data_IF_966418634508
#
_entry.id   IF_966418634508
#
_cell.length_a   1.000
_cell.length_b   1.000
_cell.length_c   1.000
_cell.angle_alpha   90.00
_cell.angle_beta   90.00
_cell.angle_gamma   90.00
#
_symmetry.space_group_name_H-M   'P 1'
#
loop_
_entity.id
_entity.type
_entity.pdbx_description
1 polymer ?
#
# COMPACT_ATOMS: atom_id res chain seq x y z
N UNK A 1 1.74 -8.04 9.28
CA UNK A 1 0.97 -6.74 7.71
C UNK A 1 2.49 -5.85 7.40
N UNK A 2 2.26 -5.83 6.19
CA UNK A 2 3.71 -4.66 6.02
C UNK A 2 2.52 -3.63 5.19
N UNK A 3 2.69 -2.18 5.09
CA UNK A 3 2.02 -0.93 4.47
C UNK A 3 3.32 -0.17 3.75
N UNK A 4 3.29 1.08 2.59
CA UNK A 4 4.47 1.88 2.43
C UNK A 4 3.48 2.90 3.30
N UNK A 5 4.16 4.00 3.28
CA UNK A 5 4.00 4.92 4.07
C UNK A 5 2.93 5.93 3.55
N UNK A 6 2.36 5.97 2.25
CA UNK A 6 1.74 6.69 1.68
C UNK A 6 0.63 6.37 1.49
N UNK A 7 0.07 5.15 2.63
CA UNK A 7 -1.53 4.66 2.22
C UNK A 7 -2.35 5.44 3.16
N UNK A 8 -3.51 5.75 2.90
CA UNK A 8 -5.05 6.00 3.60
C UNK A 8 -5.63 4.74 3.82
N UNK A 9 -5.96 4.54 5.01
CA UNK A 9 -6.96 3.15 5.47
C UNK A 9 -8.59 4.27 5.58
N UNK A 10 -9.25 3.48 4.64
CA UNK A 10 -11.30 4.34 4.98
C UNK A 10 -11.87 3.21 5.51
N UNK A 11 -11.46 1.21 5.98
CA UNK A 11 -12.18 0.61 6.43
C UNK A 11 -11.57 -0.04 7.86
N UNK A 12 -12.31 -0.75 8.65
CA UNK A 12 -12.07 -1.39 9.43
C UNK A 12 -11.05 -2.60 9.00
N UNK A 13 -9.46 -2.47 9.21
CA UNK A 13 -8.78 -3.25 9.39
C UNK A 13 -8.44 -5.33 9.43
N UNK A 14 -9.84 -5.00 10.77
CA UNK A 14 -10.04 -6.33 10.81
C UNK A 14 -10.93 -6.93 9.85
N UNK A 15 -11.12 -5.86 8.87
CA UNK A 15 -12.23 -6.77 8.04
C UNK A 15 -10.64 -7.26 6.52
N UNK A 16 -9.82 -6.84 6.51
CA UNK A 16 -8.69 -7.51 5.75
C UNK A 16 -8.36 -8.71 6.55
N UNK A 17 -7.72 -8.59 7.99
CA UNK A 17 -7.89 -9.75 8.63
C UNK A 17 -8.66 -10.74 8.27
N UNK A 18 -9.94 -10.91 8.15
CA UNK A 18 -10.97 -11.65 7.91
C UNK A 18 -10.37 -12.55 6.62
N UNK A 19 -9.58 -11.79 5.13
CA UNK A 19 -9.70 -12.44 4.21
C UNK A 19 -7.61 -13.59 4.45
N UNK A 20 -7.61 -13.32 5.62
CA UNK A 20 -5.90 -14.20 5.91
C UNK A 20 -6.64 -16.00 5.37
N UNK A 21 -5.24 -16.43 4.51
CA UNK A 21 -5.66 -17.25 4.67
C UNK A 21 -4.06 -18.15 4.74
N UNK A 22 -3.91 -19.13 5.78
CA UNK A 22 -2.63 -19.63 6.43
C UNK A 22 -1.76 -21.20 5.13
N UNK A 23 -2.58 -20.60 4.21
CA UNK A 23 -2.20 -21.94 2.97
C UNK A 23 -1.12 -21.05 2.11
N UNK A 24 -0.94 -19.86 2.02
CA UNK A 24 -0.12 -18.77 1.17
C UNK A 24 1.06 -18.52 2.28
N UNK A 25 2.18 -18.41 1.94
CA UNK A 25 3.64 -17.50 2.57
C UNK A 25 2.99 -16.27 2.74
N UNK A 26 2.99 -15.67 1.59
CA UNK A 26 2.47 -13.68 1.43
C UNK A 26 0.53 -13.61 1.02
N UNK A 27 -0.25 -12.57 1.40
CA UNK A 27 -0.73 -12.13 0.28
C UNK A 27 -0.55 -10.55 0.10
N UNK A 28 -1.01 -10.12 -1.15
CA UNK A 28 -1.24 -8.84 -1.49
C UNK A 28 -2.25 -8.84 -2.77
N UNK A 29 -2.00 -7.52 -2.86
CA UNK A 29 -2.89 -7.42 -4.04
C UNK A 29 -1.85 -7.49 -5.37
N UNK A 30 -2.55 -8.35 -6.40
CA UNK A 30 -1.46 -8.37 -7.75
C UNK A 30 -2.07 -7.60 -8.62
N UNK A 31 -1.40 -6.60 -8.90
CA UNK A 31 -1.64 -5.34 -9.63
C UNK A 31 -0.93 -5.82 -11.18
N UNK A 32 -1.62 -5.50 -11.85
CA UNK A 32 -1.73 -5.48 -13.04
C UNK A 32 -1.34 -3.95 -13.89
N UNK A 33 0.00 -3.51 -13.28
CA UNK A 33 0.10 -1.86 -13.53
C UNK A 33 1.04 -2.00 -14.53
N UNK A 34 0.83 -1.47 -15.14
CA UNK A 34 1.46 -0.63 -16.54
C UNK A 34 1.10 1.40 -16.35
N UNK A 35 2.23 2.29 -16.01
CA UNK A 35 2.21 3.72 -15.68
C UNK A 35 1.62 4.14 -17.46
N UNK A 36 0.95 5.40 -17.03
CA UNK A 36 0.85 6.17 -18.60
C UNK A 36 2.43 7.40 -18.39
N UNK A 37 2.42 7.56 -17.43
CA UNK A 37 3.88 8.32 -17.02
C UNK A 37 5.40 7.46 -16.90
N UNK A 38 5.88 8.48 -17.65
CA UNK A 38 7.27 8.34 -18.28
C UNK A 38 8.28 8.47 -16.69
N UNK A 39 8.12 9.47 -15.59
CA UNK A 39 8.84 9.99 -15.22
C UNK A 39 7.83 10.00 -13.67
N UNK A 40 8.57 9.66 -12.24
CA UNK A 40 7.77 10.01 -10.58
C UNK A 40 8.11 11.23 -10.46
N UNK A 41 7.99 11.17 -9.67
CA UNK A 41 7.66 12.46 -8.44
C UNK A 41 8.50 13.23 -8.18
N UNK A 42 9.90 12.13 -7.80
CA UNK A 42 11.31 12.99 -8.06
C UNK A 42 12.06 12.74 -8.65
N UNK A 43 11.44 12.90 -10.04
CA UNK A 43 12.15 13.26 -11.25
C UNK A 43 12.82 11.63 -12.08
N UNK A 44 13.10 10.62 -11.38
CA UNK A 44 12.97 9.26 -11.53
C UNK A 44 12.77 8.95 -12.78
N UNK A 45 13.40 8.26 -13.09
CA UNK A 45 12.65 7.06 -14.68
C UNK A 45 11.85 6.26 -13.72
N UNK A 46 10.39 6.55 -14.39
CA UNK A 46 8.96 5.60 -14.20
C UNK A 46 9.47 4.40 -15.07
N UNK A 47 9.96 3.25 -14.14
CA UNK A 47 10.09 1.34 -15.06
C UNK A 47 9.02 0.90 -15.30
N UNK A 48 8.56 -0.06 -15.59
CA UNK A 48 7.61 -0.97 -15.94
C UNK A 48 8.15 -2.22 -15.34
N UNK A 49 7.63 -3.44 -14.56
CA UNK A 49 8.58 -4.49 -14.12
C UNK A 49 7.57 -5.32 -13.72
N UNK A 50 7.25 -6.72 -13.62
CA UNK A 50 6.85 -7.78 -13.02
C UNK A 50 6.63 -7.24 -11.78
N UNK A 51 5.25 -7.36 -10.95
CA UNK A 51 4.95 -7.49 -9.61
C UNK A 51 5.08 -6.26 -9.11
N UNK A 52 5.42 -4.93 -9.88
CA UNK A 52 5.28 -3.22 -9.63
C UNK A 52 4.06 -3.23 -8.91
N UNK A 53 4.33 -2.47 -7.51
CA UNK A 53 3.40 -2.11 -6.21
C UNK A 53 2.19 -3.30 -5.56
N UNK A 54 2.91 -4.71 -5.58
CA UNK A 54 2.65 -5.95 -5.51
C UNK A 54 3.16 -5.49 -3.21
N UNK A 55 4.19 -5.31 -3.37
CA UNK A 55 4.39 -5.78 -2.22
C UNK A 55 4.76 -3.95 -1.42
N UNK A 56 3.70 -3.04 -2.17
CA UNK A 56 3.27 -1.82 -0.70
C UNK A 56 2.18 -2.55 0.38
N UNK A 57 1.58 -3.33 0.00
CA UNK A 57 0.27 -3.98 1.27
C UNK A 57 0.84 -5.40 0.65
N UNK A 58 1.36 -6.13 2.09
CA UNK A 58 1.29 -7.42 2.46
C UNK A 58 1.54 -7.96 3.37
N UNK A 59 0.89 -9.07 3.35
CA UNK A 59 0.20 -9.81 4.78
C UNK A 59 0.91 -11.14 4.64
N UNK A 60 1.83 -11.04 5.37
CA UNK A 60 3.42 -11.76 5.80
C UNK A 60 2.57 -13.24 6.74
N UNK A 61 2.75 -14.23 6.21
CA UNK A 61 2.25 -15.49 6.87
C UNK A 61 3.88 -15.45 7.89
N UNK A 62 4.19 -15.09 8.91
CA UNK A 62 5.56 -15.53 9.26
C UNK A 62 6.13 -17.21 9.90
N UNK A 63 4.69 -17.23 9.98
CA UNK A 63 4.55 -19.12 10.53
C UNK A 63 5.26 -20.20 9.31
N UNK A 64 4.78 -19.44 8.04
CA UNK A 64 5.26 -19.99 6.64
C UNK A 64 6.48 -20.75 6.51
N UNK A 65 6.72 -22.15 6.27
CA UNK A 65 8.37 -22.39 6.04
C UNK A 65 9.21 -21.71 5.37
N UNK A 66 8.51 -21.52 3.79
CA UNK A 66 9.31 -20.23 2.44
C UNK A 66 9.58 -19.29 3.33
N UNK A 67 9.22 -18.51 4.23
CA UNK A 67 9.39 -16.94 4.64
C UNK A 67 10.99 -17.14 5.63
N UNK A 68 11.32 -18.58 6.08
CA UNK A 68 12.83 -18.67 6.80
C UNK A 68 13.70 -18.34 6.54
N UNK A 69 13.44 -18.18 5.04
CA UNK A 69 14.85 -17.67 3.88
C UNK A 69 15.02 -16.19 4.27
N UNK A 70 14.09 -15.59 4.54
CA UNK A 70 14.08 -14.34 4.92
C UNK A 70 14.89 -13.71 6.30
N UNK A 71 16.36 -14.02 6.18
CA UNK A 71 17.43 -13.62 7.13
C UNK A 71 17.95 -12.59 7.11
N UNK A 72 18.40 -11.71 8.31
CA UNK A 72 18.99 -10.17 8.04
C UNK A 72 19.70 -10.71 6.90
N UNK A 73 20.89 -11.19 6.55
CA UNK A 73 21.97 -12.16 5.84
C UNK A 73 21.47 -11.63 4.30
N UNK A 74 20.04 -12.65 4.22
CA UNK A 74 19.88 -12.56 2.92
C UNK A 74 18.91 -10.98 2.32
N UNK A 75 18.18 -10.56 3.41
CA UNK A 75 17.89 -9.45 3.27
C UNK A 75 18.80 -8.39 3.09
N UNK A 76 19.57 -8.40 3.46
CA UNK A 76 20.66 -7.24 3.60
C UNK A 76 21.70 -7.32 1.76
N UNK A 77 21.60 -8.49 1.68
CA UNK A 77 22.89 -9.12 0.42
C UNK A 77 21.83 -8.99 -1.15
N UNK A 78 20.22 -9.55 -0.76
CA UNK A 78 19.70 -9.56 -2.06
C UNK A 78 19.24 -8.32 -2.59
N UNK A 79 19.10 -8.51 -3.79
CA UNK A 79 18.46 -7.30 -4.81
C UNK A 79 17.35 -6.70 -4.48
N UNK A 80 17.10 -5.82 -4.49
CA UNK A 80 15.10 -5.04 -4.46
C UNK A 80 14.44 -5.74 -4.96
N UNK A 81 14.88 -6.08 -6.65
CA UNK A 81 14.25 -6.83 -6.93
C UNK A 81 13.58 -8.47 -6.59
N UNK A 82 14.64 -9.26 -6.08
CA UNK A 82 14.48 -10.13 -5.44
C UNK A 82 13.09 -10.16 -4.07
N UNK A 83 13.33 -9.12 -3.23
CA UNK A 83 12.62 -8.74 -2.39
C UNK A 83 11.20 -8.38 -3.01
N UNK A 84 11.07 -7.31 -3.78
CA UNK A 84 9.41 -6.29 -4.10
C UNK A 84 8.98 -7.53 -5.27
N UNK A 85 9.65 -8.36 -5.78
CA UNK A 85 8.89 -9.35 -6.24
C UNK A 85 8.81 -10.42 -6.02
N UNK A 86 9.07 -10.97 -4.95
CA UNK A 86 8.72 -12.21 -3.69
C UNK A 86 9.61 -13.35 -4.61
N UNK A 87 11.12 -12.91 -5.18
CA UNK A 87 11.65 -14.02 -6.03
C UNK A 87 11.72 -15.63 -5.27
N UNK A 88 11.71 -15.56 -3.64
CA UNK A 88 11.98 -16.89 -3.13
C UNK A 88 10.55 -17.74 -2.69
N UNK A 89 9.88 -17.24 -3.47
CA UNK A 89 8.42 -17.90 -3.55
C UNK A 89 7.77 -18.15 -4.99
N UNK A 90 7.00 -19.25 -4.92
CA UNK A 90 6.82 -19.63 -6.42
C UNK A 90 5.29 -19.18 -6.46
N UNK A 91 4.47 -19.03 -7.41
CA UNK A 91 3.42 -17.88 -8.13
C UNK A 91 2.19 -18.59 -6.79
N UNK A 92 2.06 -20.08 -6.54
CA UNK A 92 0.82 -20.59 -5.78
C UNK A 92 1.07 -20.43 -4.38
N UNK A 93 2.16 -20.14 -3.92
CA UNK A 93 2.58 -19.70 -2.27
C UNK A 93 2.03 -18.23 -2.37
N UNK A 94 1.32 -17.49 -3.19
CA UNK A 94 1.22 -16.28 -3.07
C UNK A 94 -0.18 -16.11 -3.39
N UNK A 95 -1.21 -15.90 -2.20
CA UNK A 95 -2.31 -15.49 -2.07
C UNK A 95 -2.62 -14.43 -2.45
N UNK A 96 -3.83 -13.80 -3.40
CA UNK A 96 -4.48 -12.86 -3.62
C UNK A 96 -5.50 -11.77 -2.71
N UNK A 97 -5.09 -10.79 -2.47
CA UNK A 97 -6.25 -9.68 -1.85
C UNK A 97 -6.86 -9.06 -2.81
N UNK A 98 -8.13 -8.37 -2.50
CA UNK A 98 -8.97 -7.47 -3.34
C UNK A 98 -8.64 -5.89 -3.76
N UNK A 99 -8.19 -5.48 -4.66
CA UNK A 99 -7.16 -4.38 -5.42
C UNK A 99 -8.11 -3.24 -4.62
N UNK A 100 -9.48 -2.68 -3.82
CA UNK A 100 -9.61 -2.35 -2.78
C UNK A 100 -8.55 -1.76 -2.11
N UNK A 101 -8.23 -2.81 -1.32
CA UNK A 101 -7.01 -2.99 0.22
C UNK A 101 -5.78 -2.60 -0.43
N UNK A 102 -5.22 -1.50 -2.04
CA UNK A 102 -4.33 -1.65 -1.81
C UNK A 102 -4.92 -0.50 -3.34
N UNK A 103 -6.02 0.33 -3.01
CA UNK A 103 -6.33 0.96 -4.08
C UNK A 103 -5.32 1.84 -4.58
N UNK A 104 -4.48 1.57 -5.79
CA UNK A 104 -3.80 2.71 -6.38
C UNK A 104 -3.71 3.64 -7.09
N UNK A 105 -4.12 5.09 -6.77
CA UNK A 105 -4.15 6.51 -6.81
C UNK A 105 -3.99 6.34 -8.22
N UNK A 106 -4.70 7.55 -9.33
CA UNK A 106 -4.58 7.48 -10.44
C UNK A 106 -4.09 6.07 -11.26
N UNK A 107 -4.50 5.26 -10.72
CA UNK A 107 -4.53 3.89 -11.98
C UNK A 107 -5.98 2.88 -11.78
N UNK A 108 -6.50 2.83 -10.55
CA UNK A 108 -7.50 1.91 -10.37
C UNK A 108 -8.45 2.54 -10.51
N UNK A 109 -10.19 2.43 -10.69
CA UNK A 109 -11.18 2.88 -11.24
C UNK A 109 -12.28 2.55 -10.01
N UNK A 110 -13.05 3.11 -9.45
CA UNK A 110 -13.97 3.45 -8.76
C UNK A 110 -14.92 2.86 -9.83
N UNK A 111 -16.44 1.84 -10.21
CA UNK A 111 -16.76 1.31 -11.13
C UNK A 111 -18.20 2.53 -10.41
N UNK A 112 -18.87 3.18 -11.40
CA UNK A 112 -20.49 3.77 -11.35
C UNK A 112 -21.58 2.68 -11.20
N UNK A 113 -21.65 2.61 -10.08
CA UNK A 113 -23.03 1.34 -8.90
C UNK A 113 -22.63 0.10 -8.60
N UNK A 114 -21.32 0.13 -8.47
CA UNK A 114 -20.46 -0.95 -8.02
C UNK A 114 -19.81 -0.68 -6.70
N UNK A 115 -20.31 -0.57 -5.75
CA UNK A 115 -19.66 -0.28 -4.05
C UNK A 115 -18.70 -1.00 -3.90
N UNK A 116 -18.45 -2.12 -4.66
CA UNK A 116 -17.30 -3.38 -4.11
C UNK A 116 -15.82 -2.50 -5.06
N UNK A 117 -15.96 -1.65 -5.48
CA UNK A 117 -14.80 -1.17 -6.58
C UNK A 117 -14.33 0.17 -5.95
N UNK A 118 -15.00 0.62 -4.49
CA UNK A 118 -14.80 1.75 -3.60
C UNK A 118 -13.90 1.12 -3.03
N UNK A 119 -12.59 2.28 -2.77
CA UNK A 119 -11.45 1.83 -2.05
C UNK A 119 -11.27 2.03 -0.63
N UNK A 120 -10.99 0.37 -0.07
CA UNK A 120 -10.73 0.13 1.65
C UNK A 120 -9.52 1.19 2.19
N UNK A 121 -8.46 0.64 1.32
CA UNK A 121 -7.07 1.94 1.64
C UNK A 121 -6.78 2.46 0.43
N UNK A 122 -6.38 3.54 -0.09
CA UNK A 122 -5.68 4.29 -0.83
C UNK A 122 -4.53 4.23 -0.88
N UNK A 123 -3.38 3.85 -1.74
CA UNK A 123 -2.52 4.01 -1.96
C UNK A 123 -2.01 5.37 -2.89
N UNK A 124 -1.12 6.24 -2.36
CA UNK A 124 -1.05 7.35 -3.39
C UNK A 124 0.21 7.41 -4.42
N UNK A 125 0.43 6.21 -4.61
CA UNK A 125 1.95 5.68 -5.39
C UNK A 125 2.56 6.13 -6.16
N UNK A 126 2.28 8.06 -6.75
CA UNK A 126 2.48 8.60 -7.81
C UNK A 126 2.80 10.15 -6.82
N UNK A 127 2.28 9.91 -5.26
CA UNK A 127 2.86 11.52 -4.55
C UNK A 127 0.83 11.89 -4.35
N UNK A 128 0.85 12.14 -2.57
CA UNK A 128 -0.41 12.74 -2.28
C UNK A 128 -0.28 13.76 -2.00
N UNK A 129 -1.58 14.22 -1.89
CA UNK A 129 -2.23 15.98 -1.70
C UNK A 129 -0.95 16.62 -0.49
N UNK A 130 0.06 16.10 0.24
CA UNK A 130 1.42 17.20 0.59
C UNK A 130 2.05 17.53 0.10
N UNK A 131 2.17 16.91 -1.45
CA UNK A 131 2.79 17.65 -2.40
C UNK A 131 2.35 18.65 -3.36
N UNK A 132 2.86 19.86 -3.29
CA UNK A 132 2.49 20.74 -4.28
C UNK A 132 2.00 20.62 -5.67
N UNK A 133 2.52 19.78 -6.27
CA UNK A 133 2.24 19.03 -7.18
C UNK A 133 0.75 17.76 -7.80
N UNK A 134 0.78 17.58 -6.86
CA UNK A 134 -0.17 16.29 -6.11
C UNK A 134 -1.30 16.95 -5.74
N UNK A 135 -1.75 18.20 -5.15
CA UNK A 135 -2.67 18.52 -4.50
C UNK A 135 -4.02 18.11 -4.78
N UNK A 136 -4.20 18.17 -5.99
CA UNK A 136 -5.54 17.78 -7.01
C UNK A 136 -5.53 16.21 -7.38
N UNK A 137 -4.59 15.22 -6.96
CA UNK A 137 -4.89 14.06 -6.99
C UNK A 137 -6.30 13.24 -6.47
N UNK A 138 -6.60 12.20 -7.22
CA UNK A 138 -7.66 11.54 -6.53
C UNK A 138 -7.82 11.28 -5.14
N UNK A 139 -9.03 11.19 -4.77
CA UNK A 139 -9.07 11.03 -3.18
C UNK A 139 -8.36 12.20 -2.03
N UNK A 140 -8.01 13.47 -2.56
CA UNK A 140 -7.01 14.45 -2.07
C UNK A 140 -7.54 14.92 -0.86
N UNK A 141 -9.19 15.19 -0.87
CA UNK A 141 -10.47 15.23 -0.02
C UNK A 141 -10.08 14.85 1.18
N UNK A 142 -10.15 13.27 1.26
CA UNK A 142 -10.32 12.50 2.00
C UNK A 142 -8.93 12.13 2.67
N UNK A 143 -7.33 12.40 2.37
CA UNK A 143 -6.63 12.68 3.48
C UNK A 143 -6.36 14.08 3.89
N UNK A 144 -6.96 15.28 3.34
CA UNK A 144 -6.51 16.32 3.74
C UNK A 144 -7.70 16.51 4.91
N UNK A 145 -8.74 15.86 5.22
CA UNK A 145 -10.01 16.02 6.09
C UNK A 145 -8.83 15.07 7.35
N UNK A 146 -8.99 13.87 6.91
CA UNK A 146 -7.86 12.81 7.94
C UNK A 146 -6.86 13.98 8.68
N UNK A 147 -5.78 14.12 8.14
CA UNK A 147 -5.22 15.19 8.75
C UNK A 147 -5.69 16.58 9.58
N UNK A 148 -6.52 16.95 9.00
CA UNK A 148 -7.37 18.12 9.80
C UNK A 148 -7.74 17.80 11.28
N UNK A 149 -8.41 16.42 10.81
CA UNK A 149 -8.65 15.68 12.36
C UNK A 149 -8.02 15.64 12.99
N UNK A 150 -6.47 15.17 12.44
CA UNK A 150 -5.52 14.47 13.29
C UNK A 150 -4.87 16.09 13.95
N UNK A 151 -4.97 16.54 13.50
CA UNK A 151 -4.26 18.01 14.12
C UNK A 151 -5.13 18.45 14.69
N UNK A 152 -6.73 18.76 15.29
CA UNK A 152 -7.99 19.03 15.41
C UNK A 152 -7.39 18.06 17.09
N UNK A 153 -7.16 16.85 17.11
CA UNK A 153 -7.21 16.43 18.10
C UNK A 153 -5.45 16.55 19.45
N UNK A 154 -4.99 16.42 18.31
CA UNK A 154 -3.13 17.58 19.36
C UNK A 154 -3.63 18.51 19.42
N UNK A 155 -4.49 19.79 18.88
CA UNK A 155 -4.83 21.15 19.72
C UNK A 155 -5.55 20.61 21.07
N UNK A 156 -6.20 19.75 20.89
CA UNK A 156 -7.56 19.96 22.03
C UNK A 156 -6.23 19.11 23.30
N UNK A 157 -5.58 18.33 23.10
CA UNK A 157 -4.98 17.13 24.01
C UNK A 157 -3.74 17.89 24.36
N UNK A 158 -3.26 19.75 24.27
CA UNK A 158 -2.13 19.99 24.90
C UNK A 158 -2.42 20.64 26.50
N UNK A 159 -2.28 20.00 27.27
CA UNK A 159 -2.24 20.67 28.99
C UNK A 159 -1.45 22.27 28.76
N UNK A 160 -2.28 22.69 28.79
CA UNK A 160 -2.29 24.10 29.87
C UNK A 160 -1.32 24.13 30.57
N UNK A 161 0.08 23.82 30.32
CA UNK A 161 0.97 24.38 31.16
C UNK A 161 1.17 26.28 31.23
N UNK A 162 -0.13 26.83 32.27
CA UNK A 162 0.39 28.33 32.72
C UNK A 162 1.68 28.02 33.51
N UNK A 163 2.17 29.48 33.35
CA UNK A 163 3.91 29.57 33.92
C UNK A 163 4.34 29.52 35.63
#
# INVERSE_FOLDING_TARGET
MFVDCDFLYLSDINELAQLIDDKYAIMCVQHDYTPKETTKMDGAVQTVYPRKNWSSMVLYNCSHPKNRVLTPDVVNSQTGAFLHRFQWLEDDDIGSIPFVWNFLEGHNKVVEGDSTTFPKAIHYTRGGPWFDAWKHCGFAHLWLNERDEYLNTKTHNTPLHSP
#
